data_IF_524519165004
#
_entry.id   IF_524519165004
#
_cell.length_a   1.000
_cell.length_b   1.000
_cell.length_c   1.000
_cell.angle_alpha   90.00
_cell.angle_beta   90.00
_cell.angle_gamma   90.00
#
_symmetry.space_group_name_H-M   'P 1'
#
loop_
_entity.id
_entity.type
_entity.pdbx_description
1 polymer ?
#
# COMPACT_ATOMS: atom_id res chain seq x y z
N UNK A 1 -8.60 -1.15 -3.09
CA UNK A 1 -9.28 0.40 -2.64
C UNK A 1 -9.24 0.89 -4.04
N UNK A 2 -8.83 0.88 -4.56
CA UNK A 2 -8.44 1.77 -6.02
C UNK A 2 -9.29 1.78 -6.96
N UNK A 3 -9.96 0.21 -7.11
CA UNK A 3 -11.22 -0.16 -8.16
C UNK A 3 -12.57 0.45 -7.84
N UNK A 4 -12.99 0.98 -6.24
CA UNK A 4 -14.03 1.05 -6.22
C UNK A 4 -14.27 2.68 -6.22
N UNK A 5 -13.36 3.57 -6.39
CA UNK A 5 -13.04 4.73 -6.85
C UNK A 5 -13.35 5.09 -8.44
N UNK A 6 -12.78 4.50 -9.16
CA UNK A 6 -12.47 4.33 -10.82
C UNK A 6 -13.80 4.04 -11.30
N UNK A 7 -14.49 2.48 -10.67
CA UNK A 7 -15.87 2.64 -11.14
C UNK A 7 -17.11 3.02 -10.52
N UNK A 8 -16.95 4.12 -9.89
CA UNK A 8 -17.91 5.25 -8.76
C UNK A 8 -17.89 6.44 -9.99
N UNK A 9 -16.77 6.64 -10.81
CA UNK A 9 -16.90 8.02 -11.70
C UNK A 9 -18.10 8.24 -12.84
N UNK A 10 -18.89 7.09 -12.58
CA UNK A 10 -19.77 7.29 -13.82
C UNK A 10 -20.87 7.97 -13.72
N UNK A 11 -20.99 8.66 -12.21
CA UNK A 11 -22.43 9.42 -11.84
C UNK A 11 -21.55 10.59 -11.28
N UNK A 12 -21.10 11.20 -11.78
CA UNK A 12 -20.46 12.81 -11.75
C UNK A 12 -20.72 13.68 -10.58
N UNK A 13 -21.50 13.39 -9.08
CA UNK A 13 -22.27 14.16 -8.22
C UNK A 13 -21.18 13.79 -7.14
N UNK A 14 -20.63 12.78 -6.57
CA UNK A 14 -20.52 12.20 -5.05
C UNK A 14 -18.45 12.20 -4.99
N UNK A 15 -17.71 12.97 -6.01
CA UNK A 15 -16.31 12.73 -5.78
C UNK A 15 -16.04 14.11 -5.54
N UNK A 16 -15.25 14.90 -4.11
CA UNK A 16 -15.04 15.97 -4.34
C UNK A 16 -13.31 16.53 -5.16
N UNK A 17 -13.46 17.91 -5.23
CA UNK A 17 -12.36 17.88 -5.87
C UNK A 17 -10.51 17.41 -5.40
N UNK A 18 -10.98 17.54 -3.95
CA UNK A 18 -9.90 16.70 -3.17
C UNK A 18 -9.58 15.23 -3.33
N UNK A 19 -10.57 14.55 -3.29
CA UNK A 19 -11.01 13.00 -4.20
C UNK A 19 -10.17 12.44 -5.68
N UNK A 20 -10.28 13.19 -6.25
CA UNK A 20 -9.64 13.57 -7.48
C UNK A 20 -8.52 13.80 -7.40
N UNK A 21 -8.18 14.83 -6.54
CA UNK A 21 -6.48 14.99 -6.75
C UNK A 21 -5.55 13.67 -5.85
N UNK A 22 -6.19 12.91 -4.81
CA UNK A 22 -5.87 12.23 -4.09
C UNK A 22 -5.99 10.75 -5.23
N UNK A 23 -7.19 10.37 -5.84
CA UNK A 23 -6.79 9.63 -7.28
C UNK A 23 -5.76 9.84 -8.14
N UNK A 24 -5.58 10.60 -8.41
CA UNK A 24 -4.21 11.13 -9.70
C UNK A 24 -2.58 11.23 -8.95
N UNK A 25 -2.66 11.60 -7.90
CA UNK A 25 -1.54 11.07 -6.91
C UNK A 25 -1.76 9.41 -6.60
N UNK A 26 -2.06 9.15 -6.35
CA UNK A 26 -2.34 7.67 -6.00
C UNK A 26 -1.98 6.74 -7.32
N UNK A 27 -1.76 7.40 -8.45
CA UNK A 27 -2.05 6.82 -10.06
C UNK A 27 -0.53 5.52 -9.87
N UNK A 28 -0.72 4.53 -10.91
CA UNK A 28 0.98 3.80 -11.12
C UNK A 28 1.29 4.62 -12.22
N UNK A 29 0.74 5.95 -12.28
CA UNK A 29 1.83 6.73 -13.41
C UNK A 29 3.05 7.54 -12.49
N UNK A 30 2.50 7.97 -11.40
CA UNK A 30 3.21 8.98 -10.37
C UNK A 30 4.16 8.06 -10.06
N UNK A 31 3.71 6.60 -9.36
CA UNK A 31 4.77 5.77 -8.71
C UNK A 31 6.04 5.47 -9.98
N UNK A 32 5.48 4.93 -10.92
CA UNK A 32 6.43 5.05 -12.27
C UNK A 32 7.90 6.30 -12.32
N UNK A 33 6.87 7.51 -12.00
CA UNK A 33 8.01 8.93 -12.07
C UNK A 33 8.62 8.79 -10.66
N UNK A 34 8.35 8.13 -9.87
CA UNK A 34 9.05 8.28 -8.64
C UNK A 34 10.34 7.35 -8.85
N UNK A 35 10.38 5.96 -9.51
CA UNK A 35 11.37 5.20 -9.88
C UNK A 35 12.12 5.93 -10.92
N UNK A 36 11.86 6.08 -11.84
CA UNK A 36 12.07 7.31 -13.06
C UNK A 36 13.38 8.04 -12.83
N UNK A 37 12.90 8.64 -11.59
CA UNK A 37 13.38 10.27 -10.85
C UNK A 37 14.87 9.58 -10.46
N UNK A 38 14.37 8.26 -9.30
CA UNK A 38 15.82 7.86 -8.77
C UNK A 38 16.63 7.64 -9.77
N UNK A 39 16.33 6.90 -11.14
CA UNK A 39 17.39 6.46 -11.58
C UNK A 39 17.71 7.47 -12.70
N UNK A 40 17.01 8.64 -12.67
CA UNK A 40 17.55 9.65 -13.34
C UNK A 40 18.26 10.70 -12.55
N UNK A 41 18.65 9.96 -11.39
CA UNK A 41 19.59 11.27 -10.18
C UNK A 41 18.67 12.58 -10.23
N UNK A 42 17.33 11.82 -10.28
CA UNK A 42 16.68 13.96 -10.24
C UNK A 42 16.46 14.21 -9.54
N UNK A 43 16.84 15.13 -8.24
CA UNK A 43 16.43 15.29 -7.26
C UNK A 43 16.64 14.42 -6.24
N UNK A 44 16.30 14.89 -4.59
CA UNK A 44 16.81 14.55 -3.15
C UNK A 44 16.19 13.01 -2.81
N UNK A 45 15.83 12.21 -3.93
CA UNK A 45 15.38 10.68 -3.22
C UNK A 45 16.45 9.91 -3.29
N UNK A 46 16.43 9.84 -1.48
CA UNK A 46 17.73 9.31 -1.11
C UNK A 46 17.72 7.67 -1.24
N UNK A 47 15.77 7.23 -0.52
CA UNK A 47 15.64 6.09 -0.63
C UNK A 47 14.24 5.38 -0.99
N UNK A 48 13.65 4.64 -1.60
CA UNK A 48 12.62 4.06 -1.76
C UNK A 48 12.17 3.05 -1.43
N UNK A 49 10.90 3.17 0.19
CA UNK A 49 10.94 2.03 0.41
C UNK A 49 9.42 1.52 0.30
N UNK A 50 8.93 0.40 -0.10
CA UNK A 50 7.92 -0.09 -0.40
C UNK A 50 7.16 -0.77 0.95
N UNK A 51 6.08 -0.89 0.83
CA UNK A 51 5.52 -1.86 1.75
C UNK A 51 4.21 -2.56 1.34
N UNK A 52 4.07 -3.49 1.66
CA UNK A 52 2.97 -4.65 0.70
C UNK A 52 2.08 -4.94 1.84
N UNK A 53 0.73 -4.38 1.22
CA UNK A 53 -0.50 -4.92 2.80
C UNK A 53 -0.85 -6.52 2.00
N UNK A 54 -1.44 -7.01 3.07
CA UNK A 54 -2.08 -8.78 2.80
C UNK A 54 -3.14 -8.80 1.42
N UNK A 55 -3.59 -7.74 1.41
CA UNK A 55 -5.33 -7.85 0.66
C UNK A 55 -4.66 -7.98 -0.55
N UNK A 56 -3.76 -7.00 -1.26
CA UNK A 56 -3.62 -6.70 -2.64
C UNK A 56 -2.54 -8.21 -2.70
N UNK A 57 -2.22 -8.63 -2.01
CA UNK A 57 -1.26 -9.85 -2.00
C UNK A 57 -1.93 -11.54 -2.28
N UNK A 58 -3.10 -11.26 -1.38
CA UNK A 58 -3.83 -12.44 -1.47
C UNK A 58 -4.75 -12.40 -2.90
N UNK A 59 -5.49 -11.00 -3.04
CA UNK A 59 -6.02 -11.06 -4.44
C UNK A 59 -5.36 -11.15 -5.69
N UNK A 60 -3.82 -10.72 -5.73
CA UNK A 60 -2.92 -11.14 -7.03
C UNK A 60 -3.10 -12.71 -6.86
N UNK A 61 -2.31 -13.08 -5.70
CA UNK A 61 -2.33 -14.90 -5.23
C UNK A 61 -3.19 -15.64 -6.20
N UNK A 62 -4.71 -15.14 -5.99
CA UNK A 62 -5.49 -15.83 -6.35
C UNK A 62 -6.37 -15.77 -7.99
N UNK A 63 -5.85 -14.46 -8.25
CA UNK A 63 -5.56 -14.20 -9.81
C UNK A 63 -4.89 -14.69 -10.75
N UNK A 64 -3.59 -14.77 -10.12
CA UNK A 64 -2.68 -16.09 -10.57
C UNK A 64 -2.40 -17.24 -10.53
N UNK A 65 -3.39 -17.65 -9.80
CA UNK A 65 -3.19 -19.28 -9.56
C UNK A 65 -1.65 -19.62 -8.57
N UNK A 66 -1.49 -18.48 -7.69
CA UNK A 66 0.36 -18.81 -6.90
C UNK A 66 -0.60 -18.98 -5.51
N UNK A 67 0.85 -19.35 -4.63
CA UNK A 67 0.42 -19.60 -3.13
C UNK A 67 1.28 -17.87 -2.98
N UNK A 68 0.59 -17.81 -1.31
CA UNK A 68 0.82 -16.15 -1.08
C UNK A 68 2.48 -16.41 -0.93
N UNK A 69 2.89 -17.24 -0.50
CA UNK A 69 4.48 -16.75 -0.50
C UNK A 69 4.98 -16.36 -1.85
N UNK A 70 4.68 -17.48 -2.62
CA UNK A 70 5.43 -17.16 -4.48
C UNK A 70 4.66 -15.66 -4.68
N UNK A 71 3.62 -15.38 -4.06
CA UNK A 71 3.61 -14.08 -4.68
C UNK A 71 4.18 -12.76 -4.30
N UNK A 72 4.18 -13.00 -2.68
CA UNK A 72 5.09 -11.90 -1.94
C UNK A 72 6.73 -12.13 -2.59
N UNK A 73 7.66 -13.10 -3.03
CA UNK A 73 8.74 -13.64 -3.49
C UNK A 73 8.93 -12.59 -5.18
N UNK A 74 7.75 -12.77 -6.02
CA UNK A 74 7.45 -12.11 -6.62
C UNK A 74 7.31 -10.48 -7.02
N UNK A 75 6.65 -10.52 -5.86
CA UNK A 75 6.10 -8.94 -5.88
C UNK A 75 7.85 -7.79 -5.25
N UNK A 76 8.31 -8.59 -4.33
CA UNK A 76 9.87 -7.92 -3.67
C UNK A 76 10.74 -8.09 -4.57
N UNK A 77 10.92 -9.02 -5.87
CA UNK A 77 11.71 -9.33 -6.82
C UNK A 77 11.71 -8.33 -7.88
N UNK A 78 9.81 -7.55 -7.87
CA UNK A 78 9.32 -7.27 -9.29
C UNK A 78 10.19 -5.81 -8.65
N UNK A 79 9.64 -5.40 -7.64
CA UNK A 79 9.51 -3.82 -6.24
C UNK A 79 11.21 -3.37 -6.70
N UNK A 80 12.20 -4.45 -6.43
CA UNK A 80 13.71 -4.31 -6.42
C UNK A 80 13.72 -3.94 -7.80
N UNK A 81 13.78 -4.55 -8.52
CA UNK A 81 14.22 -4.47 -9.90
C UNK A 81 14.03 -3.24 -10.38
N UNK A 82 12.92 -2.82 -10.08
CA UNK A 82 12.71 -0.92 -10.30
C UNK A 82 13.28 -0.07 -9.57
N UNK A 83 14.44 -0.53 -8.47
CA UNK A 83 15.05 0.03 -7.65
C UNK A 83 14.65 0.42 -6.61
N UNK A 84 13.69 -0.26 -6.01
CA UNK A 84 13.19 -0.27 -4.94
C UNK A 84 14.63 -0.52 -3.71
N UNK A 85 14.47 0.47 -2.57
CA UNK A 85 15.74 0.19 -1.83
C UNK A 85 15.32 -1.25 -0.18
N UNK A 86 13.86 -0.89 0.09
CA UNK A 86 13.28 -1.41 0.76
C UNK A 86 12.69 -2.06 0.30
N UNK A 87 11.80 -3.75 0.47
CA UNK A 87 10.50 -4.18 0.66
C UNK A 87 10.05 -5.15 1.86
N UNK A 88 9.10 -4.89 2.14
CA UNK A 88 8.77 -5.29 3.25
C UNK A 88 7.02 -5.76 3.49
N UNK A 89 6.74 -6.43 3.83
CA UNK A 89 5.28 -6.49 4.46
C UNK A 89 4.47 -6.13 5.71
N UNK A 90 3.25 -5.48 5.50
CA UNK A 90 3.06 -4.96 6.75
C UNK A 90 2.00 -6.12 7.65
N UNK A 91 2.46 -6.70 7.64
CA UNK A 91 1.53 -7.71 8.72
C UNK A 91 2.28 -7.78 9.91
N UNK A 92 3.22 -7.66 10.21
CA UNK A 92 4.09 -7.45 11.71
C UNK A 92 3.51 -5.93 12.15
N UNK A 93 3.49 -5.18 11.69
CA UNK A 93 3.22 -3.55 11.63
C UNK A 93 1.47 -3.77 12.30
N UNK A 94 0.97 -4.61 11.46
CA UNK A 94 -0.69 -5.10 11.98
C UNK A 94 -0.87 -5.62 12.51
N UNK A 95 -0.35 -6.84 13.07
CA UNK A 95 -0.04 -7.57 14.27
C UNK A 95 0.43 -6.60 15.86
N UNK A 96 0.91 -5.79 15.83
CA UNK A 96 1.14 -4.82 16.86
C UNK A 96 0.45 -3.82 16.70
N UNK A 97 -0.11 -3.46 15.81
CA UNK A 97 -0.78 -2.35 16.16
C UNK A 97 -2.32 -3.30 16.85
N UNK A 98 -2.84 -4.08 16.69
CA UNK A 98 -4.15 -4.80 17.01
C UNK A 98 -3.68 -5.33 18.70
N UNK A 99 -2.38 -5.48 18.75
CA UNK A 99 -1.86 -5.63 20.18
C UNK A 99 -2.28 -4.40 21.13
N UNK A 100 -1.67 -3.05 20.46
CA UNK A 100 -1.53 -1.97 21.23
C UNK A 100 -2.89 -1.35 21.25
N UNK A 101 -4.19 -1.81 20.67
CA UNK A 101 -5.12 -1.55 20.61
C UNK A 101 -6.05 -2.66 21.68
N UNK A 102 -5.50 -3.84 21.64
CA UNK A 102 -6.50 -4.56 22.86
C UNK A 102 -5.64 -3.78 24.08
N UNK A 103 -4.47 -3.65 24.07
CA UNK A 103 -3.87 -2.99 25.32
C UNK A 103 -5.04 -1.77 25.87
N UNK A 104 -4.74 -1.04 24.52
CA UNK A 104 -5.45 0.11 25.05
C UNK A 104 -7.51 -0.12 25.83
N UNK A 105 -7.66 -0.67 24.93
CA UNK A 105 -9.17 -1.39 25.11
C UNK A 105 -9.24 -1.82 26.78
N UNK A 106 -8.29 -2.41 27.01
CA UNK A 106 -8.33 -3.38 28.43
C UNK A 106 -7.67 -1.95 29.60
N UNK A 107 -6.55 -1.25 29.38
CA UNK A 107 -6.74 -0.21 30.36
C UNK A 107 -8.07 0.75 30.25
N UNK A 108 -8.15 1.26 29.26
CA UNK A 108 -10.28 1.76 29.26
C UNK A 108 -10.94 0.94 29.76
N UNK A 109 -11.13 0.35 30.08
CA UNK A 109 -12.29 -0.42 30.59
C UNK A 109 -12.02 -0.15 32.15
N UNK A 110 -10.63 -0.76 32.52
CA UNK A 110 -10.32 -0.57 33.81
C UNK A 110 -10.40 0.54 35.10
N UNK A 111 -10.08 1.82 33.76
CA UNK A 111 -10.54 3.08 34.27
C UNK A 111 -11.79 3.18 34.33
N UNK A 112 -12.76 2.85 33.85
CA UNK A 112 -14.20 3.13 34.70
C UNK A 112 -15.20 2.34 35.08
N UNK A 113 -14.36 1.40 36.06
CA UNK A 113 -14.87 0.39 37.16
C UNK A 113 -14.10 0.66 38.41
#
# INVERSE_FOLDING_TARGET
MLWFLADCLACSGCITSAESILIEQQSSVELRKIFLSKIANEGEIKKIVVSLQIQPIVSLAQKFNLSVELTVLKLVKYFKNLGADLVYDLKLAEDMALIEHQRELFEGLFIFW
#
